data_IF_049763337893
#
_entry.id   IF_049763337893
#
_cell.length_a   1.000
_cell.length_b   1.000
_cell.length_c   1.000
_cell.angle_alpha   90.00
_cell.angle_beta   90.00
_cell.angle_gamma   90.00
#
_symmetry.space_group_name_H-M   'P 1'
#
loop_
_entity.id
_entity.type
_entity.pdbx_description
1 polymer ?
#
# COMPACT_ATOMS: atom_id res chain seq x y z
N UNK A 1 -11.74 2.72 -95.44
CA UNK A 1 -10.71 1.17 -94.60
C UNK A 1 -10.48 2.10 -93.70
N UNK A 2 -10.60 2.45 -92.41
CA UNK A 2 -9.87 3.01 -90.87
C UNK A 2 -9.97 1.36 -90.04
N UNK A 3 -8.61 1.44 -89.52
CA UNK A 3 -8.50 0.58 -88.42
C UNK A 3 -8.63 0.57 -87.44
N UNK A 4 -9.61 0.87 -86.60
CA UNK A 4 -9.55 0.57 -85.12
C UNK A 4 -8.41 -0.41 -84.24
N UNK A 5 -7.49 0.06 -83.91
CA UNK A 5 -6.98 -0.67 -82.69
C UNK A 5 -6.92 -0.59 -81.20
N UNK A 6 -7.35 -1.59 -80.46
CA UNK A 6 -7.64 -1.39 -79.15
C UNK A 6 -6.73 -1.11 -78.42
N UNK A 7 -6.74 0.05 -76.98
CA UNK A 7 -5.74 0.00 -76.24
C UNK A 7 -5.90 -0.70 -75.32
N UNK A 8 -5.46 -1.44 -74.92
CA UNK A 8 -5.59 -2.10 -73.48
C UNK A 8 -4.74 -1.73 -72.42
N UNK A 9 -6.05 -1.70 -71.24
CA UNK A 9 -5.53 -0.33 -70.32
C UNK A 9 -5.52 -1.67 -69.09
N UNK A 10 -4.03 -1.91 -68.45
CA UNK A 10 -3.45 -2.69 -67.54
C UNK A 10 -3.89 -2.26 -66.25
N UNK A 11 -4.97 -2.50 -65.53
CA UNK A 11 -5.07 -1.93 -64.02
C UNK A 11 -4.24 -2.65 -62.82
N UNK A 12 -3.33 -2.32 -62.52
CA UNK A 12 -2.25 -2.47 -61.62
C UNK A 12 -3.27 -2.35 -60.21
N UNK A 13 -3.77 -3.54 -59.69
CA UNK A 13 -3.71 -3.55 -58.37
C UNK A 13 -2.95 -3.19 -57.80
N UNK A 14 -2.59 -2.66 -56.58
CA UNK A 14 -1.94 -2.14 -55.73
C UNK A 14 -2.53 -2.42 -54.20
N UNK A 15 -2.32 -4.05 -54.25
CA UNK A 15 -3.02 -4.86 -52.37
C UNK A 15 -1.99 -4.09 -51.40
N UNK A 16 -2.79 -2.93 -50.82
CA UNK A 16 -2.31 -2.25 -49.49
C UNK A 16 -2.13 -4.32 -48.23
N UNK A 17 -0.83 -4.67 -48.34
CA UNK A 17 -1.07 -5.38 -46.77
C UNK A 17 -1.36 -4.72 -45.82
N UNK A 18 -2.47 -4.21 -45.25
CA UNK A 18 -2.56 -4.32 -43.62
C UNK A 18 -1.74 -4.98 -42.64
N UNK A 19 -0.57 -4.97 -42.79
CA UNK A 19 -0.42 -5.94 -41.41
C UNK A 19 -0.59 -5.38 -39.76
N UNK A 20 -2.08 -6.04 -39.76
CA UNK A 20 -2.69 -5.83 -38.23
C UNK A 20 -1.31 -6.25 -37.37
N UNK A 21 -0.52 -5.56 -36.24
CA UNK A 21 -0.31 -5.67 -35.48
C UNK A 21 -0.93 -6.45 -34.46
N UNK A 22 -0.91 -7.47 -33.73
CA UNK A 22 -1.60 -8.47 -32.59
C UNK A 22 -1.87 -7.00 -32.07
N UNK A 23 -2.70 -6.48 -31.40
CA UNK A 23 -3.11 -5.51 -30.74
C UNK A 23 -3.26 -6.88 -28.91
N UNK A 24 -2.02 -7.02 -28.65
CA UNK A 24 -2.13 -7.81 -26.88
C UNK A 24 -3.13 -7.49 -26.30
N UNK A 25 -3.99 -8.05 -25.60
CA UNK A 25 -5.15 -7.51 -24.92
C UNK A 25 -4.31 -7.46 -23.45
N UNK A 26 -4.70 -6.42 -22.97
CA UNK A 26 -3.96 -6.13 -21.53
C UNK A 26 -4.09 -6.75 -20.81
N UNK A 27 -3.49 -7.66 -19.64
CA UNK A 27 -4.29 -8.77 -18.84
C UNK A 27 -4.54 -7.43 -17.64
N UNK A 28 -6.00 -7.73 -17.06
CA UNK A 28 -6.28 -6.70 -15.85
C UNK A 28 -6.16 -7.84 -14.90
N UNK A 29 -5.47 -6.87 -13.68
CA UNK A 29 -5.27 -7.31 -12.15
C UNK A 29 -6.06 -6.76 -11.44
N UNK A 30 -6.89 -7.21 -10.34
CA UNK A 30 -7.62 -6.88 -9.40
C UNK A 30 -6.86 -6.87 -8.29
N UNK A 31 -7.05 -5.26 -7.64
CA UNK A 31 -5.88 -4.21 -6.61
C UNK A 31 -6.84 -4.26 -5.60
N UNK A 32 -6.36 -4.57 -4.31
CA UNK A 32 -7.46 -3.67 -3.29
C UNK A 32 -5.36 -3.15 -2.70
N UNK A 33 -6.06 -2.05 -2.62
CA UNK A 33 -4.63 -0.79 -1.95
C UNK A 33 -5.73 -0.19 -0.23
N UNK A 34 -4.76 0.06 0.75
CA UNK A 34 -5.69 0.94 2.11
C UNK A 34 -5.85 1.97 1.63
N UNK A 35 -6.36 2.55 2.49
CA UNK A 35 -6.66 4.20 2.53
C UNK A 35 -6.11 4.93 1.31
N UNK A 36 -7.12 5.23 0.59
CA UNK A 36 -6.98 6.19 -0.86
C UNK A 36 -6.75 7.07 -0.29
N UNK A 37 -5.18 7.15 -1.00
CA UNK A 37 -4.84 8.78 -0.97
C UNK A 37 -3.29 8.69 0.42
N UNK A 38 -3.14 8.10 0.69
CA UNK A 38 -1.83 7.87 1.26
C UNK A 38 -0.68 7.66 0.57
N UNK A 39 0.60 8.32 0.51
CA UNK A 39 1.43 8.09 -0.27
C UNK A 39 1.80 6.51 -0.73
N UNK A 40 1.87 5.67 0.18
CA UNK A 40 2.46 4.56 -0.29
C UNK A 40 1.53 3.74 -0.79
N UNK A 41 -0.30 3.54 -0.47
CA UNK A 41 -0.97 3.34 -1.28
C UNK A 41 -1.21 3.45 -2.06
N UNK A 42 -0.62 4.82 -2.94
CA UNK A 42 -1.38 4.94 -4.16
C UNK A 42 0.04 4.52 -5.15
N UNK A 43 0.67 3.91 -4.94
CA UNK A 43 1.68 3.56 -5.93
C UNK A 43 1.39 2.98 -7.66
N UNK A 44 0.40 1.95 -7.23
CA UNK A 44 -0.14 1.43 -8.57
C UNK A 44 -1.16 2.46 -9.07
N UNK A 45 -1.96 3.13 -8.33
CA UNK A 45 -2.72 4.55 -9.16
C UNK A 45 -1.97 5.63 -9.88
N UNK A 46 -0.89 6.17 -9.36
CA UNK A 46 0.02 6.48 -10.32
C UNK A 46 0.51 5.75 -11.01
N UNK A 47 1.03 4.49 -11.07
CA UNK A 47 1.56 4.24 -11.88
C UNK A 47 1.01 4.22 -13.25
N UNK A 48 -0.60 3.28 -13.03
CA UNK A 48 -1.79 3.48 -13.97
C UNK A 48 -1.83 4.56 -14.66
N UNK A 49 -1.87 5.77 -14.05
CA UNK A 49 -2.14 7.09 -14.36
C UNK A 49 -1.21 7.74 -15.70
N UNK A 50 0.37 7.07 -15.27
CA UNK A 50 1.18 7.39 -15.93
C UNK A 50 1.59 5.97 -17.15
N UNK A 51 1.04 5.45 -17.19
CA UNK A 51 0.84 4.53 -18.35
C UNK A 51 2.04 3.44 -18.29
N UNK A 52 2.67 3.18 -16.95
CA UNK A 52 3.33 2.33 -16.27
C UNK A 52 2.64 0.80 -16.46
N UNK A 53 1.96 0.63 -15.88
CA UNK A 53 1.14 -0.34 -16.04
C UNK A 53 1.05 -1.31 -17.41
N UNK A 54 0.31 -0.08 -18.15
CA UNK A 54 0.31 -0.57 -19.81
C UNK A 54 1.25 -1.01 -20.33
N UNK A 55 2.58 -0.08 -20.02
CA UNK A 55 3.70 -0.14 -20.86
C UNK A 55 4.31 -1.92 -20.55
N UNK A 56 3.53 -2.26 -19.37
CA UNK A 56 4.08 -3.79 -18.90
C UNK A 56 2.72 -4.88 -19.15
N UNK A 57 1.85 -4.48 -20.41
CA UNK A 57 0.72 -5.11 -20.95
C UNK A 57 -0.24 -5.19 -19.49
N UNK A 58 -0.37 -4.61 -18.15
CA UNK A 58 -1.01 -4.57 -17.54
C UNK A 58 -2.39 -3.47 -17.10
N UNK A 59 -3.59 -3.77 -17.12
CA UNK A 59 -4.82 -2.91 -16.76
C UNK A 59 -5.21 -3.23 -15.03
N UNK A 60 -4.89 -2.10 -14.53
CA UNK A 60 -5.28 -2.25 -13.00
C UNK A 60 -7.00 -2.26 -12.50
N UNK A 61 -7.76 -2.61 -11.87
CA UNK A 61 -9.14 -2.52 -11.47
C UNK A 61 -8.54 -2.33 -9.65
N UNK A 62 -8.54 -0.83 -9.05
CA UNK A 62 -7.96 -0.78 -7.63
C UNK A 62 -9.39 -0.89 -7.03
N UNK A 63 -9.16 -1.44 -6.22
CA UNK A 63 -10.50 -1.24 -4.79
C UNK A 63 -9.71 -0.80 -3.28
N UNK A 64 -10.11 0.56 -3.47
CA UNK A 64 -9.95 0.71 -2.14
C UNK A 64 -10.44 0.58 -0.95
N UNK A 65 -9.73 -0.13 0.08
CA UNK A 65 -10.10 -0.55 1.19
C UNK A 65 -10.10 0.41 2.36
N UNK A 66 -10.55 0.32 3.78
CA UNK A 66 -10.63 1.36 4.87
C UNK A 66 -9.27 0.70 6.24
N UNK A 67 -8.19 -0.02 5.18
CA UNK A 67 -7.18 -0.48 6.08
C UNK A 67 -6.36 -1.35 5.47
N UNK A 68 -4.88 -1.94 5.83
CA UNK A 68 -4.33 -3.11 5.43
C UNK A 68 -5.20 -4.37 5.78
N UNK A 69 -6.15 -4.64 7.15
CA UNK A 69 -6.66 -5.89 7.41
C UNK A 69 -7.80 -6.41 6.02
N UNK A 70 -8.26 -5.47 5.85
CA UNK A 70 -9.35 -5.48 4.58
C UNK A 70 -8.33 -5.81 3.81
N UNK A 71 -8.03 -5.39 3.24
CA UNK A 71 -7.22 -5.52 1.79
C UNK A 71 -5.95 -6.75 1.52
N UNK A 72 -5.91 -7.43 3.47
CA UNK A 72 -5.52 -8.85 3.64
C UNK A 72 -6.55 -9.93 2.93
N UNK A 73 -8.06 -9.58 3.62
CA UNK A 73 -9.07 -10.29 3.64
C UNK A 73 -9.20 -10.41 1.85
N UNK A 74 -9.63 -9.55 1.16
CA UNK A 74 -9.72 -9.47 0.28
C UNK A 74 -9.07 -10.60 -0.75
N UNK A 75 -7.24 -10.30 -0.75
CA UNK A 75 -6.58 -11.18 -1.27
C UNK A 75 -6.81 -12.42 -0.95
N UNK A 76 -7.29 -12.76 0.34
CA UNK A 76 -7.45 -14.07 1.15
C UNK A 76 -8.51 -14.92 0.51
N UNK A 77 -9.64 -13.98 0.57
CA UNK A 77 -10.92 -14.43 -0.30
C UNK A 77 -10.84 -14.77 -1.47
N UNK A 78 -10.03 -14.38 -2.35
CA UNK A 78 -9.59 -14.40 -3.98
C UNK A 78 -10.49 -13.41 -4.85
N UNK A 79 -10.95 -12.16 -3.96
CA UNK A 79 -11.77 -11.31 -4.49
C UNK A 79 -10.69 -9.99 -5.49
N UNK A 80 -9.61 -10.07 -4.84
CA UNK A 80 -8.50 -9.65 -5.72
C UNK A 80 -7.61 -10.15 -5.62
N UNK A 81 -6.72 -10.25 -6.75
CA UNK A 81 -5.25 -10.99 -7.06
C UNK A 81 -4.04 -10.30 -6.23
N UNK A 82 -3.94 -9.39 -6.21
CA UNK A 82 -2.74 -8.42 -4.93
C UNK A 82 -3.76 -7.55 -3.89
N UNK A 83 -2.80 -7.30 -2.70
CA UNK A 83 -2.85 -6.45 -1.94
C UNK A 83 -1.42 -5.51 -1.84
N UNK A 84 -2.24 -4.13 -1.46
CA UNK A 84 -1.05 -3.16 -1.61
C UNK A 84 -1.06 -2.69 0.22
N UNK A 85 -0.38 -2.65 0.83
CA UNK A 85 -0.32 -2.27 2.09
C UNK A 85 -0.92 -2.90 3.29
N UNK A 86 -0.94 -4.12 3.70
CA UNK A 86 -1.07 -5.14 4.63
C UNK A 86 -0.20 -5.11 5.37
N UNK A 87 -0.62 -5.00 6.98
CA UNK A 87 0.21 -5.27 7.84
C UNK A 87 0.98 -6.30 7.89
N UNK A 88 2.16 -6.71 8.24
CA UNK A 88 3.51 -7.68 8.12
C UNK A 88 2.97 -8.59 9.18
N UNK A 89 2.64 -7.77 10.70
CA UNK A 89 2.03 -8.86 12.09
C UNK A 89 0.75 -9.55 11.56
N UNK A 90 -0.16 -9.44 10.67
CA UNK A 90 -1.28 -9.26 10.32
C UNK A 90 -0.93 -10.67 9.17
N UNK A 91 -0.31 -10.70 8.21
CA UNK A 91 0.12 -11.43 7.19
C UNK A 91 0.78 -12.62 7.85
N UNK A 92 2.17 -12.36 8.77
CA UNK A 92 1.80 -13.65 9.76
C UNK A 92 1.16 -14.44 10.44
N UNK A 93 0.30 -13.62 11.06
CA UNK A 93 -1.01 -14.70 11.89
C UNK A 93 -1.60 -14.88 10.61
N UNK A 94 -2.20 -14.53 9.29
CA UNK A 94 -2.95 -15.43 8.60
C UNK A 94 -2.37 -16.71 8.17
N UNK A 95 -1.12 -16.25 7.73
CA UNK A 95 -0.25 -17.44 7.35
C UNK A 95 -0.09 -18.67 8.27
N UNK A 96 0.13 -18.18 9.43
CA UNK A 96 0.33 -19.58 10.79
C UNK A 96 -0.87 -20.21 11.01
N UNK A 97 -1.89 -19.45 10.24
CA UNK A 97 -3.63 -20.00 10.37
C UNK A 97 -3.54 -20.77 9.21
N UNK A 98 -3.07 -21.09 8.14
CA UNK A 98 -3.23 -21.93 7.07
C UNK A 98 -3.53 -21.41 5.81
N UNK A 99 -3.71 -19.60 6.29
CA UNK A 99 -4.33 -18.49 5.08
C UNK A 99 -3.58 -18.88 3.58
N UNK A 100 -3.85 -19.15 1.99
CA UNK A 100 -3.08 -18.86 1.06
C UNK A 100 -2.78 -17.04 0.96
N UNK A 101 -2.36 -17.07 1.70
CA UNK A 101 -0.90 -15.93 1.29
C UNK A 101 0.05 -15.98 1.18
N UNK A 102 0.84 -15.25 0.45
CA UNK A 102 2.07 -15.16 -0.04
C UNK A 102 2.33 -13.53 0.15
N UNK A 103 3.89 -13.08 0.23
CA UNK A 103 4.05 -11.92 -0.02
C UNK A 103 5.21 -11.82 -1.27
N UNK A 104 5.10 -10.94 -2.00
CA UNK A 104 5.52 -10.50 -3.14
C UNK A 104 6.54 -9.69 -3.25
N UNK A 105 6.24 -8.73 -2.19
CA UNK A 105 7.01 -7.73 -1.90
C UNK A 105 7.10 -6.88 -0.09
N UNK A 106 7.97 -6.54 0.13
CA UNK A 106 8.10 -5.21 1.06
C UNK A 106 7.62 -4.13 0.34
N UNK A 107 7.08 -3.08 1.19
CA UNK A 107 7.02 -1.72 1.05
C UNK A 107 6.81 -0.40 1.27
N UNK A 108 7.33 -0.75 2.75
CA UNK A 108 7.30 0.56 3.47
C UNK A 108 8.42 -0.41 5.04
N UNK A 109 9.61 0.32 5.58
CA UNK A 109 10.48 0.10 6.52
C UNK A 109 10.25 1.49 7.36
N UNK A 110 10.06 0.60 8.86
CA UNK A 110 9.82 1.99 9.72
C UNK A 110 8.25 2.98 9.85
N UNK A 111 8.11 3.15 10.68
CA UNK A 111 6.39 3.49 10.73
C UNK A 111 6.32 5.40 11.26
N UNK A 112 7.45 6.11 10.94
CA UNK A 112 7.49 7.38 10.82
C UNK A 112 5.85 8.34 10.25
N UNK A 113 5.91 7.47 9.17
CA UNK A 113 4.55 7.96 8.34
C UNK A 113 3.27 7.95 9.49
N UNK A 114 3.24 6.85 10.19
CA UNK A 114 2.12 7.28 11.10
C UNK A 114 2.02 8.03 12.24
N UNK A 115 0.76 8.57 12.66
CA UNK A 115 1.09 9.30 14.24
C UNK A 115 -0.29 9.23 14.94
N UNK A 116 -0.35 9.30 15.68
CA UNK A 116 -1.81 9.50 16.82
C UNK A 116 -1.87 10.69 17.58
N UNK A 117 -2.90 11.43 17.75
CA UNK A 117 -3.17 12.87 17.77
C UNK A 117 -5.11 12.86 18.36
N UNK A 118 -4.57 13.76 19.12
CA UNK A 118 -6.07 14.09 20.04
C UNK A 118 -6.56 15.75 19.06
N UNK A 119 -7.49 16.37 19.92
CA UNK A 119 -7.71 17.46 19.44
C UNK A 119 -6.65 18.68 20.49
N UNK A 120 -6.80 20.07 20.00
CA UNK A 120 -5.60 20.72 20.47
C UNK A 120 -6.21 20.78 21.74
N UNK A 121 -6.94 21.23 22.24
CA UNK A 121 -8.03 21.82 23.47
C UNK A 121 -7.86 20.08 24.67
N UNK A 122 -7.59 19.02 23.61
CA UNK A 122 -7.65 17.34 24.56
C UNK A 122 -7.15 17.45 26.21
N UNK A 123 -7.30 17.24 27.52
CA UNK A 123 -6.77 17.26 28.31
C UNK A 123 -5.66 15.98 28.31
N UNK A 124 -5.89 14.79 27.23
CA UNK A 124 -4.62 14.40 27.06
C UNK A 124 -3.22 14.68 26.30
N UNK A 125 -2.23 14.15 27.18
CA UNK A 125 -1.24 15.41 26.44
C UNK A 125 0.00 14.13 25.95
N UNK A 126 -0.02 12.94 26.43
CA UNK A 126 0.58 11.60 25.96
C UNK A 126 -0.08 10.66 25.75
N UNK A 127 0.64 9.61 25.35
CA UNK A 127 -0.01 7.94 25.97
C UNK A 127 -0.23 7.75 27.09
N UNK A 128 0.62 8.18 27.81
CA UNK A 128 0.12 7.53 29.31
C UNK A 128 -0.93 7.66 29.75
N UNK A 129 -2.04 8.92 29.48
CA UNK A 129 -2.87 9.64 29.98
C UNK A 129 -3.63 8.86 28.83
N UNK A 130 -4.19 7.93 28.09
CA UNK A 130 -4.77 6.95 26.95
C UNK A 130 -5.30 6.05 28.68
N UNK A 131 -5.28 5.75 29.68
CA UNK A 131 -6.09 5.00 30.52
C UNK A 131 -7.56 5.02 30.29
N UNK A 132 -8.50 3.65 30.07
CA UNK A 132 -9.96 4.13 29.91
C UNK A 132 -10.10 5.22 28.36
N UNK A 133 -9.73 5.14 27.84
CA UNK A 133 -9.68 6.12 26.55
C UNK A 133 -9.41 5.52 25.25
N UNK A 134 -10.11 5.51 24.37
CA UNK A 134 -10.25 5.08 23.02
C UNK A 134 -9.30 5.42 22.18
N UNK A 135 -8.20 4.48 21.47
CA UNK A 135 -7.27 4.89 20.59
C UNK A 135 -7.24 4.02 19.37
N UNK A 136 -7.52 4.69 18.29
CA UNK A 136 -7.67 4.39 17.43
C UNK A 136 -6.89 3.67 16.47
N UNK A 137 -7.80 3.02 15.66
CA UNK A 137 -6.29 1.98 14.54
C UNK A 137 -7.23 1.71 13.22
N UNK A 138 -6.74 1.32 11.63
CA UNK A 138 -7.47 1.12 10.80
C UNK A 138 -8.53 0.40 10.93
N UNK A 139 -8.06 -1.42 10.47
CA UNK A 139 -8.51 -2.17 10.69
C UNK A 139 -8.12 -3.30 11.33
N UNK A 140 -8.58 -4.47 11.84
CA UNK A 140 -7.68 -5.22 12.41
C UNK A 140 -6.42 -5.79 11.63
N UNK A 141 -5.61 -6.67 11.93
CA UNK A 141 -4.38 -7.10 11.61
C UNK A 141 -3.71 -6.06 10.53
N UNK A 142 -4.27 -4.72 10.80
CA UNK A 142 -3.36 -3.67 10.05
C UNK A 142 -2.25 -3.08 10.49
N UNK A 143 -1.18 -2.64 9.96
CA UNK A 143 0.07 -2.08 10.63
C UNK A 143 -0.43 -0.90 11.92
N UNK A 144 -1.25 -0.24 11.68
CA UNK A 144 -2.15 0.59 12.74
C UNK A 144 -2.19 -0.31 13.86
N UNK A 145 -3.35 -0.96 13.76
CA UNK A 145 -3.41 -2.41 14.93
C UNK A 145 -2.11 -3.49 15.37
N UNK A 146 -1.19 -3.47 14.56
CA UNK A 146 0.08 -3.82 15.36
C UNK A 146 0.82 -2.60 16.21
N UNK A 147 0.89 -1.34 15.66
CA UNK A 147 1.59 -0.52 16.40
C UNK A 147 1.06 -0.20 17.91
N UNK A 148 -0.24 0.14 17.58
CA UNK A 148 -1.03 0.25 18.93
C UNK A 148 -0.70 -1.02 19.64
N UNK A 149 -1.03 -1.92 19.41
CA UNK A 149 -0.67 -3.38 20.23
C UNK A 149 0.62 -3.64 20.82
N UNK A 150 1.76 -2.54 19.89
CA UNK A 150 3.01 -2.48 20.60
C UNK A 150 3.16 -1.41 21.04
N UNK A 151 2.52 -0.07 21.09
CA UNK A 151 2.44 0.51 22.17
C UNK A 151 1.83 0.45 24.06
N UNK A 152 0.70 -0.26 23.27
CA UNK A 152 -0.48 -0.74 24.71
C UNK A 152 0.40 -1.21 25.62
N UNK A 153 1.31 -2.38 24.68
CA UNK A 153 2.15 -3.53 26.02
C UNK A 153 3.60 -2.45 26.22
N UNK A 154 4.11 -1.89 25.32
CA UNK A 154 5.48 -1.43 25.60
C UNK A 154 5.32 -0.22 26.79
N UNK A 155 4.25 0.41 26.94
CA UNK A 155 3.85 1.73 28.10
C UNK A 155 2.51 1.16 29.11
N UNK A 156 2.13 -0.38 28.81
CA UNK A 156 1.37 -0.47 29.96
C UNK A 156 0.16 0.08 29.90
N UNK A 157 -0.53 0.56 28.83
CA UNK A 157 -1.62 1.23 28.55
C UNK A 157 -2.97 0.28 28.80
N UNK A 158 -3.79 0.96 29.68
CA UNK A 158 -5.04 0.57 29.51
C UNK A 158 -5.89 0.99 28.56
N UNK A 159 -5.78 1.99 27.24
CA UNK A 159 -6.48 2.21 26.68
C UNK A 159 -7.57 1.04 25.96
N UNK A 160 -8.46 1.42 25.17
CA UNK A 160 -9.43 0.71 24.57
C UNK A 160 -9.18 0.66 22.90
N UNK A 161 -8.37 -0.09 22.19
CA UNK A 161 -8.23 0.09 20.78
C UNK A 161 -9.36 -0.32 19.96
N UNK A 162 -10.13 0.51 19.07
CA UNK A 162 -11.29 1.25 18.22
C UNK A 162 -11.01 1.30 17.08
N UNK A 163 -11.46 0.06 16.22
CA UNK A 163 -10.78 0.31 15.12
C UNK A 163 -12.57 1.01 14.07
N UNK A 164 -11.30 2.13 13.72
CA UNK A 164 -11.95 3.76 13.01
C UNK A 164 -12.10 3.84 11.46
N UNK A 165 -11.55 2.72 10.88
CA UNK A 165 -11.21 2.86 9.32
C UNK A 165 -10.02 3.86 8.89
N UNK A 166 -10.20 4.15 7.78
CA UNK A 166 -9.07 5.46 7.18
C UNK A 166 -9.13 7.02 8.23
N UNK A 167 -8.17 7.93 7.71
CA UNK A 167 -7.67 8.76 8.25
C UNK A 167 -8.84 9.92 8.16
N UNK A 168 -9.50 10.13 7.14
CA UNK A 168 -10.77 11.05 7.23
C UNK A 168 -11.80 10.59 7.93
N UNK A 169 -12.76 9.53 8.11
CA UNK A 169 -13.28 8.91 9.15
C UNK A 169 -12.89 8.94 10.63
N UNK A 170 -11.49 8.43 10.51
CA UNK A 170 -11.38 8.57 12.15
C UNK A 170 -10.58 10.39 12.51
N UNK A 171 -10.66 11.48 11.86
CA UNK A 171 -10.59 12.29 12.03
C UNK A 171 -12.00 13.15 12.46
N UNK A 172 -12.78 12.34 11.65
CA UNK A 172 -14.70 13.32 11.96
C UNK A 172 -14.65 12.22 13.30
N UNK A 173 -14.46 11.03 13.35
CA UNK A 173 -14.68 10.86 14.89
C UNK A 173 -13.89 11.25 16.09
N UNK A 174 -12.73 11.71 16.14
CA UNK A 174 -12.07 12.30 16.88
C UNK A 174 -12.61 14.29 17.24
N UNK A 175 -13.44 14.80 16.07
CA UNK A 175 -13.54 15.80 16.27
C UNK A 175 -14.97 15.71 16.72
N UNK A 176 -15.63 14.96 16.53
CA UNK A 176 -16.96 15.09 17.16
C UNK A 176 -17.25 14.26 18.64
N UNK A 177 -16.25 13.77 19.44
CA UNK A 177 -16.02 13.37 20.65
C UNK A 177 -16.23 11.58 20.69
N UNK A 178 -16.24 10.90 19.53
CA UNK A 178 -16.71 9.57 19.53
C UNK A 178 -15.41 8.67 19.79
N UNK A 179 -14.55 9.04 19.74
CA UNK A 179 -12.88 8.59 19.62
C UNK A 179 -11.85 9.77 20.29
N UNK A 180 -11.78 9.18 21.41
CA UNK A 180 -10.37 10.29 21.99
C UNK A 180 -8.86 10.41 21.22
N UNK A 181 -8.72 9.63 20.93
CA UNK A 181 -7.26 9.31 20.34
C UNK A 181 -6.67 9.00 18.66
N UNK A 182 -7.31 10.10 18.14
CA UNK A 182 -6.70 9.31 16.33
C UNK A 182 -5.54 9.24 15.54
N UNK A 183 -6.10 7.88 14.78
CA UNK A 183 -4.65 7.86 14.04
C UNK A 183 -5.01 8.35 12.48
N UNK A 184 -3.78 8.64 11.95
CA UNK A 184 -3.65 9.42 10.43
C UNK A 184 -2.45 9.07 9.89
N UNK A 185 -2.33 9.01 8.42
CA UNK A 185 -1.01 8.82 7.61
C UNK A 185 -0.75 9.69 6.57
N UNK A 186 0.25 11.01 6.28
CA UNK A 186 -0.11 12.18 5.25
C UNK A 186 -0.27 11.42 4.01
N UNK A 187 -1.00 12.50 3.56
CA UNK A 187 -1.21 13.78 3.72
C UNK A 187 -2.51 14.32 4.82
N UNK A 188 -2.86 13.38 4.75
CA UNK A 188 -4.42 13.32 6.27
C UNK A 188 -3.73 13.70 7.55
N UNK A 189 -4.46 14.95 8.12
CA UNK A 189 -3.94 15.47 9.55
C UNK A 189 -2.94 16.48 8.82
N UNK A 190 -2.63 16.67 8.12
CA UNK A 190 -1.31 17.75 7.76
C UNK A 190 -2.01 19.10 8.39
N UNK A 191 -3.08 19.33 7.22
CA UNK A 191 -3.51 20.77 7.30
C UNK A 191 -4.33 21.02 8.83
N UNK A 192 -5.19 20.33 9.40
CA UNK A 192 -5.36 19.91 10.71
C UNK A 192 -4.35 20.31 12.03
N UNK A 193 -3.13 19.94 12.07
CA UNK A 193 -1.79 20.00 12.49
C UNK A 193 -1.16 21.82 12.06
N UNK A 194 -1.27 21.77 10.83
CA UNK A 194 -0.84 23.15 10.51
C UNK A 194 -1.93 24.55 10.96
N UNK A 195 -2.93 24.22 10.96
CA UNK A 195 -4.08 24.90 11.66
C UNK A 195 -4.05 25.20 13.00
N UNK A 196 -3.35 24.14 13.95
CA UNK A 196 -3.20 23.84 15.24
C UNK A 196 -4.55 23.34 16.07
N UNK A 197 -5.39 22.84 15.33
CA UNK A 197 -6.96 22.00 15.40
C UNK A 197 -6.47 20.31 16.39
N UNK A 198 -5.44 20.02 15.56
CA UNK A 198 -4.82 18.63 16.37
C UNK A 198 -3.82 18.78 16.90
N UNK A 199 -3.46 17.95 17.80
CA UNK A 199 -1.80 17.63 18.04
C UNK A 199 -1.39 16.46 18.04
N UNK A 200 0.35 16.38 17.52
CA UNK A 200 0.76 14.50 18.11
C UNK A 200 0.54 14.28 19.01
N UNK A 201 0.47 12.96 19.66
CA UNK A 201 1.00 12.54 21.13
C UNK A 201 1.40 11.38 20.85
N UNK A 202 2.10 10.66 19.78
CA UNK A 202 2.62 9.23 19.24
C UNK A 202 2.75 9.58 17.93
N UNK A 203 4.01 8.67 17.67
CA UNK A 203 4.31 8.42 16.32
C UNK A 203 4.38 6.93 16.17
N UNK A 204 4.37 6.53 14.66
CA UNK A 204 4.47 4.55 15.03
C UNK A 204 5.95 4.23 15.16
N UNK A 205 7.21 5.22 14.93
CA UNK A 205 8.00 4.79 15.86
C UNK A 205 8.80 4.98 17.18
N UNK A 206 7.52 5.26 18.01
CA UNK A 206 7.27 5.41 19.21
C UNK A 206 7.69 3.86 20.03
N UNK A 207 6.40 2.86 18.53
CA UNK A 207 6.56 1.58 19.13
C UNK A 207 8.07 0.71 18.72
N UNK A 208 8.92 0.74 19.70
CA UNK A 208 9.87 0.48 19.26
C UNK A 208 10.22 -1.02 18.30
N UNK A 209 9.60 -1.77 18.52
CA UNK A 209 9.25 -3.18 17.77
C UNK A 209 9.21 -2.84 16.29
N UNK A 210 8.58 -1.38 15.54
CA UNK A 210 8.36 -1.53 14.35
C UNK A 210 9.52 -0.16 13.89
N UNK A 211 10.48 0.33 14.43
CA UNK A 211 11.45 1.57 14.19
C UNK A 211 12.60 0.52 14.15
N UNK A 212 12.71 0.31 11.82
CA UNK A 212 13.55 0.06 10.96
C UNK A 212 13.27 -1.41 10.73
N UNK A 213 12.14 -1.70 10.67
CA UNK A 213 11.62 -3.03 10.59
C UNK A 213 10.54 -2.60 9.02
N UNK A 214 10.42 -3.74 8.55
CA UNK A 214 9.27 -3.79 7.22
C UNK A 214 8.32 -3.77 8.25
N UNK A 215 7.24 -2.67 8.18
CA UNK A 215 5.68 -2.66 8.74
C UNK A 215 4.42 -3.03 7.38
N UNK A 216 4.95 -2.78 6.16
CA UNK A 216 3.58 -3.02 5.30
C UNK A 216 4.74 -3.84 4.09
N UNK A 217 3.20 -4.26 3.33
CA UNK A 217 3.67 -5.50 2.50
C UNK A 217 3.00 -5.43 1.24
N UNK A 218 3.70 -6.03 -0.17
CA UNK A 218 2.84 -6.35 -1.22
C UNK A 218 2.56 -7.57 -0.93
N UNK A 219 1.59 -8.83 -1.20
CA UNK A 219 0.63 -9.56 -1.22
C UNK A 219 0.07 -9.74 -2.14
N UNK A 220 -0.36 -11.75 -2.06
CA UNK A 220 -1.38 -12.10 -3.33
C UNK A 220 -1.48 -13.29 -2.86
N UNK A 221 -2.71 -13.84 -2.94
CA UNK A 221 -2.85 -15.38 -2.78
C UNK A 221 -2.08 -16.79 -2.77
N UNK A 222 -1.97 -17.82 -2.86
CA UNK A 222 -1.91 -19.01 -3.44
C UNK A 222 -2.06 -19.53 -4.98
N UNK A 223 -3.12 -19.17 -4.83
CA UNK A 223 -3.84 -19.97 -6.78
C UNK A 223 -3.46 -18.60 -7.62
N UNK A 224 -3.50 -17.39 -7.26
CA UNK A 224 -2.93 -16.90 -7.91
C UNK A 224 -1.28 -16.55 -8.43
N UNK A 225 -0.73 -16.49 -7.58
CA UNK A 225 0.48 -16.87 -7.62
C UNK A 225 1.05 -18.41 -8.46
N UNK A 226 0.36 -19.08 -8.83
CA UNK A 226 0.35 -20.57 -9.69
C UNK A 226 -0.31 -20.11 -11.01
N UNK A 227 -1.45 -19.75 -10.76
CA UNK A 227 -2.19 -19.59 -12.19
C UNK A 227 -1.33 -18.14 -13.59
N UNK A 228 -0.83 -17.27 -12.43
CA UNK A 228 -0.57 -15.99 -13.08
C UNK A 228 0.78 -15.33 -12.73
N UNK A 229 1.31 -16.43 -12.28
CA UNK A 229 3.05 -15.67 -12.02
C UNK A 229 3.78 -14.85 -13.04
N UNK A 230 3.53 -15.27 -14.40
CA UNK A 230 3.52 -14.16 -15.44
C UNK A 230 3.34 -12.55 -15.26
N UNK A 231 2.22 -12.51 -14.99
CA UNK A 231 1.90 -11.09 -14.47
C UNK A 231 1.87 -10.78 -12.99
N UNK A 232 1.87 -11.60 -12.34
CA UNK A 232 2.70 -10.99 -11.22
C UNK A 232 3.64 -10.11 -10.86
N UNK A 233 4.66 -11.46 -11.96
CA UNK A 233 6.29 -10.49 -11.96
C UNK A 233 6.09 -9.21 -12.99
N UNK A 234 5.35 -9.17 -13.93
CA UNK A 234 5.40 -8.06 -14.73
C UNK A 234 4.41 -6.97 -13.62
N UNK A 235 3.05 -7.22 -12.87
CA UNK A 235 3.18 -6.32 -11.83
C UNK A 235 4.11 -5.32 -10.94
N UNK A 236 5.10 -6.47 -10.24
CA UNK A 236 5.74 -6.17 -9.35
C UNK A 236 7.32 -5.32 -10.28
N UNK A 237 7.18 -5.54 -11.47
CA UNK A 237 7.72 -4.69 -12.47
C UNK A 237 8.42 -3.16 -12.70
N UNK A 238 6.69 -3.25 -13.32
CA UNK A 238 5.55 -2.24 -13.01
C UNK A 238 5.32 -1.68 -11.50
N UNK A 239 5.30 -2.25 -10.76
CA UNK A 239 5.13 -1.15 -9.51
C UNK A 239 6.72 -0.85 -8.98
N UNK A 240 7.89 -1.69 -9.20
CA UNK A 240 9.35 -0.97 -9.09
C UNK A 240 9.19 0.34 -9.72
N UNK A 241 9.34 0.13 -10.80
CA UNK A 241 9.15 1.70 -12.12
C UNK A 241 8.68 2.64 -11.78
N UNK A 242 7.41 2.53 -11.26
CA UNK A 242 6.58 3.52 -10.34
C UNK A 242 6.75 4.46 -9.51
N UNK A 243 7.47 3.50 -8.01
CA UNK A 243 8.36 3.83 -6.91
C UNK A 243 9.57 4.14 -7.83
N UNK A 244 10.24 4.01 -8.66
CA UNK A 244 11.62 4.75 -8.67
C UNK A 244 11.24 5.99 -9.17
N UNK A 245 10.20 6.07 -10.45
CA UNK A 245 9.50 7.21 -10.92
C UNK A 245 8.99 8.62 -9.48
N UNK A 246 8.43 7.88 -8.44
CA UNK A 246 7.98 8.52 -7.54
C UNK A 246 9.22 9.62 -6.70
N UNK A 247 10.22 8.69 -6.89
CA UNK A 247 11.49 9.32 -6.04
C UNK A 247 12.47 10.16 -6.77
N UNK A 248 12.58 9.93 -8.45
CA UNK A 248 12.83 10.44 -9.69
C UNK A 248 12.92 12.28 -9.03
N UNK A 249 13.70 12.83 -10.27
CA UNK A 249 13.75 14.59 -10.34
C UNK A 249 12.62 15.17 -11.80
N UNK A 250 12.13 13.68 -12.11
CA UNK A 250 10.68 14.17 -12.50
C UNK A 250 9.30 14.25 -11.98
N UNK A 251 8.72 15.11 -12.49
CA UNK A 251 7.74 15.97 -12.04
C UNK A 251 6.69 15.63 -11.70
N UNK A 252 6.41 14.73 -13.06
CA UNK A 252 5.14 13.56 -13.19
C UNK A 252 4.08 13.09 -12.15
N UNK A 253 5.30 12.16 -11.64
CA UNK A 253 4.06 11.18 -10.73
C UNK A 253 4.22 11.94 -9.35
N UNK A 254 4.74 13.33 -8.84
CA UNK A 254 4.25 14.25 -7.89
C UNK A 254 3.36 14.84 -8.54
N UNK A 255 3.07 15.56 -9.67
CA UNK A 255 1.96 16.08 -10.28
C UNK A 255 0.70 15.07 -10.15
N UNK A 256 0.90 13.87 -10.93
CA UNK A 256 -0.16 13.16 -10.57
C UNK A 256 -0.87 12.61 -9.50
N UNK A 257 0.31 12.30 -8.67
CA UNK A 257 -0.20 12.02 -6.99
C UNK A 257 -1.02 13.41 -6.29
N UNK A 258 -0.20 14.10 -6.36
CA UNK A 258 -1.28 15.44 -5.82
C UNK A 258 -2.64 15.87 -6.72
N UNK A 259 -2.70 15.63 -8.00
CA UNK A 259 -3.97 15.55 -8.91
C UNK A 259 -5.07 15.08 -8.06
N UNK A 260 -4.40 13.51 -8.06
CA UNK A 260 -5.17 12.23 -7.48
C UNK A 260 -6.02 12.79 -6.72
N UNK A 261 -4.83 12.96 -5.55
CA UNK A 261 -5.28 13.50 -3.99
C UNK A 261 -5.85 14.50 -3.76
N UNK A 262 -5.90 15.64 -4.60
CA UNK A 262 -6.77 16.65 -4.92
C UNK A 262 -5.63 17.81 -3.73
N UNK A 263 -4.41 17.59 -3.62
CA UNK A 263 -4.25 18.46 -2.59
C UNK A 263 -2.78 19.58 -3.50
N UNK A 264 -2.18 20.70 -2.97
CA UNK A 264 -0.86 21.22 -3.45
C UNK A 264 -0.06 20.49 -3.83
N UNK A 265 1.07 20.45 -4.84
CA UNK A 265 2.03 20.28 -4.98
C UNK A 265 3.08 19.92 -3.80
N UNK A 266 3.38 21.32 -3.20
CA UNK A 266 3.52 21.63 -1.96
C UNK A 266 3.33 20.45 -0.40
N UNK A 267 2.32 20.15 -0.58
CA UNK A 267 1.67 19.50 0.21
C UNK A 267 2.29 17.63 -0.13
N UNK A 268 2.26 17.45 -1.44
CA UNK A 268 2.98 16.35 -1.94
C UNK A 268 4.38 16.07 -1.68
N UNK A 269 5.12 17.10 -1.73
CA UNK A 269 6.63 17.56 -1.61
C UNK A 269 6.61 17.00 0.20
N UNK A 270 5.89 18.03 0.68
CA UNK A 270 5.82 17.64 2.17
C UNK A 270 5.52 16.20 2.93
N UNK A 271 4.24 15.50 1.95
CA UNK A 271 4.45 14.34 2.22
C UNK A 271 5.49 13.17 2.34
N UNK A 272 5.84 13.68 0.61
CA UNK A 272 6.94 12.63 -0.16
C UNK A 272 8.39 12.41 0.77
N UNK A 273 8.84 13.68 1.44
CA UNK A 273 10.20 13.89 2.05
C UNK A 273 10.15 13.70 3.33
N UNK A 274 9.12 14.37 4.36
CA UNK A 274 9.01 14.38 5.32
C UNK A 274 8.88 12.73 6.16
N UNK A 275 7.88 12.17 5.42
CA UNK A 275 6.95 10.99 5.90
C UNK A 275 7.33 9.87 5.11
N UNK A 276 7.66 10.01 4.00
CA UNK A 276 8.08 8.87 3.01
C UNK A 276 9.36 9.11 2.58
N UNK A 277 10.68 9.19 3.15
CA UNK A 277 12.05 9.35 2.55
C UNK A 277 12.02 7.83 1.63
N UNK A 278 12.68 8.28 0.56
CA UNK A 278 13.08 7.00 -0.21
C UNK A 278 14.06 5.27 0.74
N UNK A 279 14.79 5.90 1.49
CA UNK A 279 15.08 4.53 2.15
C UNK A 279 14.47 3.94 3.39
N UNK A 280 12.59 4.77 3.35
CA UNK A 280 11.66 3.74 3.87
C UNK A 280 11.00 2.59 2.86
N UNK A 281 11.15 2.92 1.70
CA UNK A 281 10.20 2.85 0.72
C UNK A 281 11.13 1.84 -0.42
N UNK A 282 11.32 0.36 -0.14
CA UNK A 282 12.06 -0.50 -0.67
C UNK A 282 10.84 -1.86 -1.18
N UNK A 283 10.71 -2.26 -2.27
CA UNK A 283 9.78 -2.92 -2.66
C UNK A 283 10.86 -4.80 -2.57
N UNK A 284 11.81 -4.59 -2.86
CA UNK A 284 12.56 -5.92 -3.08
C UNK A 284 12.80 -6.87 -1.84
N UNK A 285 13.07 -5.98 -0.27
CA UNK A 285 13.55 -6.51 0.71
C UNK A 285 13.00 -6.13 1.83
N UNK A 286 12.74 -7.17 2.91
CA UNK A 286 12.47 -7.46 4.04
C UNK A 286 13.77 -6.74 5.11
N UNK A 287 13.42 -5.87 5.66
CA UNK A 287 14.55 -5.55 6.90
C UNK A 287 13.41 -6.08 8.04
N UNK A 288 14.60 -6.71 8.94
CA UNK A 288 14.67 -7.12 10.56
C UNK A 288 13.52 -8.10 10.54
N UNK A 289 13.64 -8.94 9.54
CA UNK A 289 12.72 -10.23 9.99
C UNK A 289 13.04 -11.33 10.68
N UNK A 290 14.40 -11.46 10.98
CA UNK A 290 15.04 -11.96 12.35
C UNK A 290 14.50 -11.57 13.94
N UNK A 291 13.81 -10.57 13.75
CA UNK A 291 13.45 -9.14 15.50
C UNK A 291 11.92 -9.30 14.92
N UNK A 292 11.16 -9.38 13.37
CA UNK A 292 9.72 -9.33 13.22
C UNK A 292 8.89 -10.55 14.01
N UNK A 293 9.95 -12.13 13.42
CA UNK A 293 9.67 -13.21 13.64
C UNK A 293 9.02 -13.43 14.96
N UNK A 294 10.05 -13.64 16.23
CA UNK A 294 9.57 -12.73 17.62
C UNK A 294 9.13 -12.61 18.41
N UNK A 295 8.89 -10.95 17.47
CA UNK A 295 8.46 -9.40 17.93
C UNK A 295 6.76 -10.49 17.39
N UNK A 296 6.15 -11.21 16.58
CA UNK A 296 4.87 -11.67 16.55
C UNK A 296 4.40 -12.06 17.39
N UNK A 297 5.47 -13.14 17.97
CA UNK A 297 5.11 -14.56 19.19
C UNK A 297 4.71 -12.97 20.38
N UNK A 298 5.51 -12.35 20.96
CA UNK A 298 5.57 -11.65 21.70
C UNK A 298 4.29 -10.60 21.48
N UNK A 299 3.65 -9.86 20.95
CA UNK A 299 2.47 -9.30 20.33
C UNK A 299 1.32 -10.43 20.27
N UNK A 300 1.76 -11.71 20.30
CA UNK A 300 0.84 -12.52 20.44
C UNK A 300 0.08 -12.61 18.74
N UNK A 301 0.68 -11.94 17.92
CA UNK A 301 0.38 -12.39 16.34
C UNK A 301 0.43 -13.71 15.84
N UNK A 302 1.37 -14.43 16.10
CA UNK A 302 1.16 -16.20 16.11
C UNK A 302 1.94 -16.97 17.32
N UNK A 303 1.59 -18.07 17.15
CA UNK A 303 1.65 -18.85 18.41
C UNK A 303 3.15 -19.30 18.88
N UNK A 304 3.24 -19.61 18.05
CA UNK A 304 5.05 -19.98 18.07
C UNK A 304 5.51 -19.26 16.56
N UNK A 305 7.14 -19.18 16.61
CA UNK A 305 8.09 -18.17 15.66
C UNK A 305 7.84 -19.08 14.49
N UNK A 306 7.40 -18.73 13.19
CA UNK A 306 7.76 -19.45 12.30
C UNK A 306 8.81 -19.84 11.79
N UNK A 307 9.14 -21.32 10.91
CA UNK A 307 10.48 -21.61 10.77
C UNK A 307 11.17 -21.75 9.44
N UNK A 308 12.24 -21.33 9.21
CA UNK A 308 12.96 -20.79 7.78
C UNK A 308 12.10 -21.51 6.52
N UNK A 309 11.43 -22.99 6.93
CA UNK A 309 10.72 -23.47 5.16
C UNK A 309 9.68 -22.78 5.49
N UNK A 310 8.38 -22.40 6.07
CA UNK A 310 7.33 -21.23 6.66
C UNK A 310 7.84 -20.22 6.15
N UNK A 311 9.01 -19.38 6.22
CA UNK A 311 9.42 -18.54 5.76
C UNK A 311 9.56 -18.34 4.27
N UNK A 312 10.27 -19.31 3.88
CA UNK A 312 10.18 -19.80 2.25
C UNK A 312 9.82 -19.49 1.74
N UNK A 313 8.30 -20.48 2.06
CA UNK A 313 6.84 -20.70 1.53
C UNK A 313 6.12 -19.41 1.30
N UNK A 314 6.61 -18.90 2.79
CA UNK A 314 5.91 -17.25 2.49
C UNK A 314 6.37 -16.16 1.22
N UNK A 315 7.10 -15.93 1.46
CA UNK A 315 8.15 -14.56 0.83
C UNK A 315 8.16 -15.42 -0.35
N UNK A 316 7.63 -14.62 -1.71
CA UNK A 316 7.70 -15.54 -2.77
C UNK A 316 8.24 -13.62 -3.71
N UNK A 317 9.00 -12.87 -2.88
CA UNK A 317 9.09 -12.08 -4.18
C UNK A 317 10.37 -12.11 -4.89
N UNK A 318 9.57 -11.46 -6.40
CA UNK A 318 10.26 -11.59 -7.58
C UNK A 318 11.57 -10.69 -7.49
N UNK A 319 12.87 -11.47 -8.23
CA UNK A 319 13.86 -11.02 -8.52
C UNK A 319 13.60 -9.58 -9.00
N UNK A 320 14.30 -8.54 -8.22
CA UNK A 320 14.83 -7.60 -9.76
C UNK A 320 15.27 -7.54 -10.78
N UNK A 321 14.85 -7.53 -11.97
CA UNK A 321 15.27 -7.92 -13.39
C UNK A 321 15.84 -7.00 -13.63
#
# INVERSE_FOLDING_TARGET
MSRFRPVCSTLVALAWFITSLPAYALDTLKVAAGQRGNWDTTVSEVGQRLGIFKKHGIELEILWTQGGGETQQAVISGSVEIGVAPGIMGVLSAFSKGAPVRIIGAETTGAADLFWYVPSASPIKSLKDSNDKTIAFSTKGSSTDGIVTALMKQYDLKARPTATGGPAPTLTQVMTNQIDIGWSAPPFGLQQLDEGKIRIIATGNDATVFKGQTVRLLITNVQTLQARKPVIDRYMKAYRETVDLMYSNDPAALQTYAEFVGISIDMAKRTRNDFFPKSSVDPDKIVGLDTIVPDAVTLKYTAAPLTKEQLAELIQIPPRQ
#
